data_IF_282746423615
#
_entry.id   IF_282746423615
#
_cell.length_a   1.000
_cell.length_b   1.000
_cell.length_c   1.000
_cell.angle_alpha   90.00
_cell.angle_beta   90.00
_cell.angle_gamma   90.00
#
_symmetry.space_group_name_H-M   'P 1'
#
loop_
_entity.id
_entity.type
_entity.pdbx_description
1 polymer ?
#
# COMPACT_ATOMS: atom_id res chain seq x y z
N UNK A 1 7.87 -21.24 -6.51
CA UNK A 1 8.92 -20.91 -6.59
C UNK A 1 9.62 -19.92 -5.32
N UNK A 2 11.64 -20.20 -5.15
CA UNK A 2 12.00 -18.69 -4.95
C UNK A 2 12.57 -17.79 -6.22
N UNK A 3 11.86 -16.58 -5.46
CA UNK A 3 12.09 -15.49 -6.66
C UNK A 3 13.28 -14.44 -5.83
N UNK A 4 14.45 -14.28 -6.53
CA UNK A 4 15.51 -13.42 -6.05
C UNK A 4 15.30 -11.89 -6.89
N UNK A 5 15.47 -11.04 -5.55
CA UNK A 5 14.65 -9.87 -5.64
C UNK A 5 16.29 -9.04 -5.75
N UNK A 6 17.12 -8.07 -6.18
CA UNK A 6 17.74 -7.16 -6.32
C UNK A 6 17.88 -6.03 -4.98
N UNK A 7 18.04 -6.85 -3.66
CA UNK A 7 17.72 -5.87 -2.29
C UNK A 7 18.42 -4.82 -2.71
N UNK A 8 19.99 -4.33 -3.31
CA UNK A 8 20.72 -3.05 -3.49
C UNK A 8 20.23 -2.16 -4.05
N UNK A 9 19.27 -2.29 -4.97
CA UNK A 9 18.40 -1.42 -5.56
C UNK A 9 17.14 -0.38 -5.11
N UNK A 10 16.72 -0.75 -3.60
CA UNK A 10 15.98 -0.20 -3.12
C UNK A 10 17.56 0.80 -2.34
N UNK A 11 16.99 2.09 -3.22
CA UNK A 11 17.98 3.10 -2.91
C UNK A 11 17.51 4.28 -1.65
N UNK A 12 18.26 5.44 -1.34
CA UNK A 12 17.45 6.42 -0.59
C UNK A 12 15.92 6.86 -0.57
N UNK A 13 15.70 7.25 -1.82
CA UNK A 13 15.05 7.79 -2.03
C UNK A 13 13.65 6.96 -1.65
N UNK A 14 13.72 5.83 -1.81
CA UNK A 14 12.48 4.84 -1.65
C UNK A 14 12.43 4.93 0.05
N UNK A 15 13.94 4.23 0.58
CA UNK A 15 13.83 4.59 2.32
C UNK A 15 13.25 5.94 2.40
N UNK A 16 13.41 6.77 1.90
CA UNK A 16 12.96 8.39 1.99
C UNK A 16 11.14 8.54 2.13
N UNK A 17 10.67 8.18 1.49
CA UNK A 17 9.26 7.40 0.87
C UNK A 17 8.83 6.79 2.18
N UNK A 18 9.44 5.85 2.57
CA UNK A 18 9.10 5.10 3.79
C UNK A 18 8.89 5.77 5.00
N UNK A 19 9.85 6.15 5.27
CA UNK A 19 9.90 7.45 6.48
C UNK A 19 8.90 8.30 6.12
N UNK A 20 8.79 8.73 5.35
CA UNK A 20 8.20 10.11 5.31
C UNK A 20 6.24 9.65 5.38
N UNK A 21 6.34 7.99 4.89
CA UNK A 21 4.82 7.36 5.14
C UNK A 21 4.62 7.32 6.42
N UNK A 22 5.40 6.83 6.93
CA UNK A 22 5.38 6.48 8.38
C UNK A 22 5.30 7.16 9.47
N UNK A 23 6.53 8.81 9.04
CA UNK A 23 6.02 10.24 9.80
C UNK A 23 4.62 10.82 9.47
N UNK A 24 4.15 10.25 8.64
CA UNK A 24 2.55 10.95 8.53
C UNK A 24 1.63 10.14 9.23
N UNK A 25 1.56 8.60 8.83
CA UNK A 25 0.88 7.94 10.11
C UNK A 25 0.98 8.51 11.54
N UNK A 26 2.15 8.64 12.13
CA UNK A 26 3.04 8.52 13.38
C UNK A 26 2.28 10.32 13.74
N UNK A 27 1.74 10.78 12.90
CA UNK A 27 1.09 12.30 12.86
C UNK A 27 -0.28 11.97 13.20
N UNK A 28 -0.74 11.51 12.15
CA UNK A 28 -2.40 11.36 12.42
C UNK A 28 -2.94 9.99 12.94
N UNK A 29 -2.42 9.18 13.73
CA UNK A 29 -2.55 8.14 14.88
C UNK A 29 -2.88 9.00 16.29
N UNK A 30 -4.30 9.08 16.18
CA UNK A 30 -5.17 9.37 17.17
C UNK A 30 -4.95 8.97 18.75
N UNK A 31 -4.13 7.17 18.68
CA UNK A 31 -3.72 6.75 20.21
C UNK A 31 -2.35 7.19 20.80
N UNK A 32 -1.81 8.30 20.51
CA UNK A 32 -0.69 8.31 21.47
C UNK A 32 -0.97 9.07 22.67
N UNK A 33 -0.40 8.49 23.66
CA UNK A 33 -0.58 8.87 25.00
C UNK A 33 0.03 10.20 25.57
N UNK A 34 -0.83 11.02 26.57
CA UNK A 34 -0.48 12.07 26.89
C UNK A 34 0.97 12.96 27.50
N UNK A 35 1.79 11.79 27.81
CA UNK A 35 2.78 11.78 27.78
C UNK A 35 3.81 11.82 26.97
N UNK A 36 3.68 11.73 25.96
CA UNK A 36 4.79 11.47 24.66
C UNK A 36 4.40 12.84 23.52
N UNK A 37 5.54 13.27 23.74
CA UNK A 37 5.92 14.59 23.03
C UNK A 37 5.44 14.19 21.15
N UNK A 38 6.08 15.06 20.77
CA UNK A 38 5.92 14.72 18.96
C UNK A 38 6.85 13.45 18.45
N UNK A 39 6.71 12.61 17.76
CA UNK A 39 7.43 11.25 17.27
C UNK A 39 7.56 11.14 16.05
N UNK A 40 9.12 11.59 15.86
CA UNK A 40 9.65 11.54 14.64
C UNK A 40 10.36 10.16 13.95
N UNK A 41 10.55 9.71 12.74
CA UNK A 41 11.74 9.23 12.31
C UNK A 41 13.18 9.49 11.82
N UNK A 42 13.96 9.82 12.79
CA UNK A 42 15.22 10.47 12.08
C UNK A 42 15.59 9.45 10.62
N UNK A 43 16.04 8.61 11.04
CA UNK A 43 16.03 7.17 9.57
C UNK A 43 15.88 6.37 9.11
N UNK A 44 15.77 5.51 8.23
CA UNK A 44 15.00 4.49 8.24
C UNK A 44 16.41 3.63 6.90
N UNK A 45 16.04 2.42 7.49
CA UNK A 45 17.01 1.99 6.29
C UNK A 45 16.34 0.27 6.31
N UNK A 46 16.38 -0.49 4.89
CA UNK A 46 15.89 -2.08 4.67
C UNK A 46 16.58 -2.72 5.20
N UNK A 47 17.85 -2.46 5.30
CA UNK A 47 19.05 -3.38 6.01
C UNK A 47 19.61 -4.01 4.91
N UNK A 48 20.83 -4.84 5.24
CA UNK A 48 21.47 -5.56 4.06
C UNK A 48 20.90 -7.13 4.22
N UNK A 49 20.24 -7.32 4.27
CA UNK A 49 19.45 -8.88 3.92
C UNK A 49 18.38 -9.09 3.86
N UNK A 50 18.36 -9.44 2.68
CA UNK A 50 16.72 -9.65 2.04
C UNK A 50 15.88 -10.19 2.35
N UNK A 51 14.69 -10.53 2.48
CA UNK A 51 13.87 -11.39 3.12
C UNK A 51 13.50 -12.72 1.64
N UNK A 52 12.95 -13.84 2.33
CA UNK A 52 12.75 -14.95 1.24
C UNK A 52 11.15 -14.45 0.39
N UNK A 53 11.45 -14.65 -0.69
CA UNK A 53 10.06 -14.46 -0.90
C UNK A 53 9.56 -15.32 -2.02
N UNK A 54 8.49 -16.26 -2.20
CA UNK A 54 7.80 -16.74 -3.11
C UNK A 54 6.44 -16.65 -3.25
N UNK A 55 6.60 -16.59 -4.92
CA UNK A 55 5.34 -15.79 -5.70
C UNK A 55 4.04 -17.57 -5.62
N UNK A 56 2.84 -16.75 -4.96
CA UNK A 56 1.69 -17.47 -4.53
C UNK A 56 0.76 -17.49 -5.69
N UNK A 57 0.55 -16.58 -6.33
CA UNK A 57 -0.37 -16.05 -7.40
C UNK A 57 -0.07 -14.96 -7.62
N UNK A 58 -0.67 -15.06 -9.31
CA UNK A 58 -0.49 -13.79 -9.95
C UNK A 58 -2.02 -13.01 -10.49
N UNK A 59 -2.48 -12.23 -10.07
CA UNK A 59 -3.87 -11.75 -10.26
C UNK A 59 -4.11 -10.10 -10.97
N UNK A 60 -4.90 -9.70 -11.65
CA UNK A 60 -5.35 -8.51 -11.68
C UNK A 60 -5.15 -8.05 -10.51
N UNK A 61 -4.73 -6.70 -10.34
CA UNK A 61 -5.27 -5.19 -8.80
C UNK A 61 -6.66 -5.74 -8.59
N UNK A 62 -6.54 -5.59 -7.27
CA UNK A 62 -8.14 -5.29 -6.53
C UNK A 62 -8.40 -3.98 -6.96
N UNK A 63 -10.09 -3.92 -7.51
CA UNK A 63 -10.45 -2.70 -8.10
C UNK A 63 -10.32 -1.79 -6.92
N UNK A 64 -10.14 -1.62 -5.84
CA UNK A 64 -9.60 -0.90 -4.69
C UNK A 64 -8.84 -0.01 -5.34
N UNK A 65 -7.75 -0.10 -6.01
CA UNK A 65 -6.98 -0.07 -6.27
C UNK A 65 -6.89 1.28 -7.84
N UNK A 66 -7.67 0.88 -8.19
CA UNK A 66 -8.19 1.95 -9.23
C UNK A 66 -9.15 3.26 -8.54
N UNK A 67 -9.85 2.94 -7.71
CA UNK A 67 -10.22 4.18 -7.21
C UNK A 67 -10.02 5.01 -6.66
N UNK A 68 -10.40 6.64 -6.80
CA UNK A 68 -9.55 7.31 -5.51
C UNK A 68 -9.84 7.37 -4.38
N UNK A 69 -8.71 7.75 -3.57
CA UNK A 69 -8.67 7.89 -2.10
C UNK A 69 -10.06 8.03 -1.02
N UNK A 70 -10.51 8.87 -1.56
CA UNK A 70 -11.64 9.20 -0.86
C UNK A 70 -13.20 8.63 -1.15
N UNK A 71 -12.61 7.04 -1.79
CA UNK A 71 -13.75 6.30 -1.81
C UNK A 71 -13.66 5.07 -0.55
N UNK A 72 -12.69 5.21 0.06
CA UNK A 72 -12.59 4.23 0.82
C UNK A 72 -13.21 4.65 2.46
N UNK A 73 -14.41 5.16 2.44
CA UNK A 73 -15.00 5.70 4.11
C UNK A 73 -15.40 3.52 4.46
N UNK A 74 -14.93 3.67 5.23
CA UNK A 74 -14.86 1.61 6.16
C UNK A 74 -16.95 2.12 6.20
N UNK A 75 -17.77 1.75 5.15
CA UNK A 75 -18.76 0.94 5.37
C UNK A 75 -19.63 0.04 4.45
N UNK A 76 -19.08 0.31 3.24
CA UNK A 76 -20.20 -0.73 1.94
C UNK A 76 -19.71 -1.85 1.53
N UNK A 77 -19.96 -2.92 2.00
CA UNK A 77 -19.33 -4.41 1.11
C UNK A 77 -20.85 -4.89 0.40
N UNK A 78 -21.29 -3.63 -0.32
CA UNK A 78 -22.22 -3.92 -1.59
C UNK A 78 -21.45 -3.22 -2.75
N UNK A 79 -20.57 -2.89 -3.03
CA UNK A 79 -19.79 -2.33 -4.68
C UNK A 79 -19.23 -3.26 -5.30
N UNK A 80 -19.50 -4.49 -5.13
CA UNK A 80 -19.30 -5.83 -5.94
C UNK A 80 -20.02 -5.94 -7.47
N UNK A 81 -21.17 -5.21 -7.40
CA UNK A 81 -22.53 -5.57 -8.34
C UNK A 81 -22.51 -4.60 -9.35
N UNK A 82 -21.43 -3.15 -9.15
CA UNK A 82 -21.80 -2.37 -10.35
C UNK A 82 -20.63 -2.00 -11.91
N UNK A 83 -19.76 -2.78 -11.18
CA UNK A 83 -18.44 -3.21 -12.53
C UNK A 83 -18.86 -3.77 -13.52
N UNK A 84 -19.92 -4.91 -13.26
CA UNK A 84 -20.13 -5.88 -14.37
C UNK A 84 -20.68 -5.21 -15.74
N UNK A 85 -21.84 -3.53 -15.19
CA UNK A 85 -22.54 -2.96 -15.99
C UNK A 85 -21.55 -2.26 -17.63
N UNK A 86 -20.75 -1.92 -16.86
CA UNK A 86 -19.73 -1.30 -18.33
C UNK A 86 -19.28 -2.77 -19.12
N UNK A 87 -19.39 -3.52 -18.81
CA UNK A 87 -18.47 -4.62 -19.42
C UNK A 87 -19.54 -5.50 -20.18
N UNK A 88 -20.83 -5.18 -20.54
CA UNK A 88 -21.55 -5.88 -21.58
C UNK A 88 -22.06 -4.67 -22.34
N UNK A 89 -21.36 -3.55 -22.51
CA UNK A 89 -22.11 -2.74 -23.43
C UNK A 89 -21.21 -2.65 -24.41
N UNK A 90 -20.33 -3.57 -24.91
CA UNK A 90 -19.14 -3.34 -26.26
C UNK A 90 -19.12 -5.02 -26.51
N UNK A 91 -19.68 -5.60 -26.51
CA UNK A 91 -19.61 -6.99 -27.16
C UNK A 91 -21.00 -7.04 -28.69
N UNK A 92 -21.10 -5.60 -28.88
CA UNK A 92 -22.12 -5.70 -30.48
C UNK A 92 -21.06 -5.24 -31.24
N UNK A 93 -20.72 -5.60 -31.81
CA UNK A 93 -20.04 -5.27 -33.70
C UNK A 93 -20.10 -6.18 -34.38
#
# INVERSE_FOLDING_TARGET
MSFDIHWDKLDSEVAKKVQDALNSHFRSAIDKPSFIGDIEITDFSFGTVAPQVEITDITDPFAEFYLPDEVFSENDSSVAGDFLYYSEVYEDE
#
